data_IF_102263822707
#
_entry.id   IF_102263822707
#
_cell.length_a   1.000
_cell.length_b   1.000
_cell.length_c   1.000
_cell.angle_alpha   90.00
_cell.angle_beta   90.00
_cell.angle_gamma   90.00
#
_symmetry.space_group_name_H-M   'P 1'
#
loop_
_entity.id
_entity.type
_entity.pdbx_description
1 polymer ?
#
# COMPACT_ATOMS: atom_id res chain seq x y z
N UNK A 1 1.32 -14.31 -5.95
CA UNK A 1 0.87 -13.31 -6.85
C UNK A 1 -0.63 -13.91 -7.96
N UNK A 2 -0.48 -14.89 -8.63
CA UNK A 2 -1.51 -15.29 -9.16
C UNK A 2 -2.64 -15.97 -8.18
N UNK A 3 -2.82 -15.76 -6.84
CA UNK A 3 -4.10 -15.41 -6.32
C UNK A 3 -4.76 -14.68 -6.49
N UNK A 4 -4.00 -13.34 -6.21
CA UNK A 4 -4.45 -11.97 -6.40
C UNK A 4 -5.28 -11.92 -7.28
N UNK A 5 -4.15 -11.73 -8.45
CA UNK A 5 -5.25 -11.78 -9.86
C UNK A 5 -6.52 -12.67 -9.70
N UNK A 6 -6.77 -13.95 -9.40
CA UNK A 6 -7.68 -14.77 -9.85
C UNK A 6 -8.75 -14.60 -8.51
N UNK A 7 -8.41 -13.83 -7.22
CA UNK A 7 -9.33 -13.54 -6.38
C UNK A 7 -10.11 -12.39 -6.43
N UNK A 8 -9.20 -11.20 -6.96
CA UNK A 8 -9.79 -9.82 -7.44
C UNK A 8 -11.07 -9.82 -8.22
N UNK A 9 -12.16 -9.00 -8.37
CA UNK A 9 -12.98 -8.87 -9.32
C UNK A 9 -12.17 -7.55 -10.56
N UNK A 10 -12.48 -7.63 -11.27
CA UNK A 10 -12.70 -6.41 -12.42
C UNK A 10 -12.20 -5.04 -11.83
N UNK A 11 -13.33 -5.00 -10.53
CA UNK A 11 -13.22 -3.46 -10.01
C UNK A 11 -12.55 -3.57 -8.57
N UNK A 12 -11.98 -4.60 -7.88
CA UNK A 12 -11.62 -4.79 -6.93
C UNK A 12 -10.32 -4.14 -6.78
N UNK A 13 -9.94 -3.91 -5.41
CA UNK A 13 -8.66 -3.70 -5.08
C UNK A 13 -8.30 -4.57 -3.46
N UNK A 14 -6.73 -5.03 -3.33
CA UNK A 14 -6.25 -6.25 -2.40
C UNK A 14 -5.51 -4.92 -1.47
N UNK A 15 -6.24 -4.40 0.02
CA UNK A 15 -5.18 -3.79 0.46
C UNK A 15 -4.29 -4.68 1.46
N UNK A 16 -2.89 -4.27 1.03
CA UNK A 16 -1.80 -5.36 1.89
C UNK A 16 -1.27 -4.72 2.67
N UNK A 17 -0.92 -5.28 3.84
CA UNK A 17 0.22 -4.72 4.71
C UNK A 17 1.66 -5.26 4.43
N UNK A 18 2.83 -4.49 4.67
CA UNK A 18 3.88 -5.35 4.57
C UNK A 18 5.55 -4.96 4.74
N UNK A 19 6.61 -5.42 5.13
CA UNK A 19 7.47 -4.94 5.89
C UNK A 19 8.15 -4.04 4.35
N UNK A 20 8.83 -3.19 4.19
CA UNK A 20 9.24 -2.16 3.43
C UNK A 20 9.70 -2.80 2.59
N UNK A 21 10.57 -3.62 2.46
CA UNK A 21 11.59 -4.42 1.36
C UNK A 21 10.84 -5.72 0.86
N UNK A 22 10.05 -6.14 1.12
CA UNK A 22 8.92 -7.25 0.25
C UNK A 22 7.92 -6.77 -0.16
N UNK A 23 7.11 -5.67 0.37
CA UNK A 23 6.54 -4.69 -0.31
C UNK A 23 6.85 -3.86 -1.33
N UNK A 24 8.15 -3.30 -1.24
CA UNK A 24 8.63 -2.57 -3.03
C UNK A 24 8.56 -3.74 -3.49
N UNK A 25 9.29 -5.16 -3.58
CA UNK A 25 9.63 -5.89 -4.52
C UNK A 25 8.10 -6.60 -4.95
N UNK A 26 6.78 -5.99 -3.98
CA UNK A 26 5.87 -6.40 -4.57
C UNK A 26 5.32 -6.01 -5.43
N UNK A 27 5.61 -4.17 -5.36
CA UNK A 27 5.02 -3.32 -6.08
C UNK A 27 5.93 -3.63 -7.13
N UNK A 28 7.40 -3.66 -7.40
CA UNK A 28 7.72 -3.94 -8.53
C UNK A 28 7.73 -5.04 -9.57
N UNK A 29 6.78 -6.20 -8.85
CA UNK A 29 6.36 -6.95 -9.51
C UNK A 29 5.47 -7.49 -9.80
N UNK A 30 4.57 -6.67 -9.54
CA UNK A 30 3.04 -6.51 -9.86
C UNK A 30 2.06 -6.35 -11.44
N UNK A 31 3.19 -5.48 -12.22
CA UNK A 31 2.93 -5.22 -13.74
C UNK A 31 3.28 -6.56 -14.39
N UNK A 32 4.06 -7.31 -13.49
CA UNK A 32 4.08 -8.92 -14.55
C UNK A 32 2.89 -9.13 -14.38
N UNK A 33 2.21 -9.71 -13.50
CA UNK A 33 1.07 -10.17 -13.14
C UNK A 33 -0.27 -9.44 -13.01
N UNK A 34 -0.30 -8.60 -14.19
CA UNK A 34 -1.49 -7.71 -14.39
C UNK A 34 -2.20 -7.13 -13.29
N UNK A 35 -1.11 -6.71 -12.52
CA UNK A 35 -1.70 -6.05 -11.29
C UNK A 35 -1.13 -4.57 -11.27
N UNK A 36 -1.43 -3.96 -10.84
CA UNK A 36 -0.65 -2.17 -10.81
C UNK A 36 -1.67 -1.73 -9.31
N UNK A 37 -0.42 -1.16 -8.62
CA UNK A 37 -0.55 -0.12 -7.41
C UNK A 37 -0.99 0.62 -7.63
N UNK A 38 -2.16 0.97 -6.98
CA UNK A 38 -3.24 2.18 -6.93
C UNK A 38 -2.83 3.21 -5.86
N UNK A 39 -2.20 2.51 -4.77
CA UNK A 39 -1.61 3.55 -3.72
C UNK A 39 -0.36 2.96 -2.68
N UNK A 40 0.23 3.87 -2.33
CA UNK A 40 1.21 3.32 -1.41
C UNK A 40 1.34 4.33 -0.19
N UNK A 41 1.35 3.68 1.11
CA UNK A 41 1.60 4.24 2.16
C UNK A 41 2.52 3.84 3.11
N UNK A 42 3.56 5.26 3.27
CA UNK A 42 4.59 4.26 4.12
C UNK A 42 4.32 4.69 5.94
N UNK A 43 4.25 3.59 6.02
CA UNK A 43 3.84 3.86 7.93
C UNK A 43 5.30 3.89 8.92
N UNK A 44 5.56 5.20 9.34
CA UNK A 44 6.52 5.43 9.99
C UNK A 44 6.05 5.30 11.92
N UNK A 45 6.71 4.61 12.72
CA UNK A 45 6.75 4.96 14.15
C UNK A 45 6.75 5.92 14.52
N UNK A 46 7.56 6.93 14.01
CA UNK A 46 7.92 8.40 14.56
C UNK A 46 8.47 9.06 13.45
N UNK A 47 8.30 9.97 13.18
CA UNK A 47 8.68 11.13 12.16
C UNK A 47 10.19 11.10 11.75
N UNK A 48 11.18 10.52 12.68
CA UNK A 48 12.35 10.67 12.63
C UNK A 48 12.79 8.83 12.21
N UNK A 49 12.15 8.21 12.38
CA UNK A 49 12.04 6.71 12.32
C UNK A 49 11.75 6.32 10.89
N UNK A 50 12.45 4.92 10.17
CA UNK A 50 12.95 4.70 9.04
C UNK A 50 11.85 3.70 8.66
N UNK A 51 10.71 3.53 7.64
CA UNK A 51 9.40 3.54 7.38
C UNK A 51 9.30 1.85 8.04
N UNK A 52 8.95 1.19 8.49
CA UNK A 52 8.63 -0.26 8.96
C UNK A 52 7.91 -1.18 8.08
N UNK A 53 6.60 -0.19 7.58
CA UNK A 53 5.68 -1.10 7.01
C UNK A 53 5.51 -0.59 5.67
N UNK A 54 4.82 -1.05 4.64
CA UNK A 54 3.86 -0.58 3.19
C UNK A 54 2.62 -1.00 3.56
N UNK A 55 1.65 -0.03 3.68
CA UNK A 55 0.41 -0.22 3.15
C UNK A 55 -0.08 0.26 1.63
N UNK A 56 -0.15 -0.86 1.02
CA UNK A 56 -0.15 -1.32 -0.40
C UNK A 56 -1.86 -1.53 -0.76
N UNK A 57 -2.21 -0.65 -1.90
CA UNK A 57 -3.67 -1.10 -2.53
C UNK A 57 -3.14 -1.60 -4.29
N UNK A 58 -3.43 -2.91 -4.53
CA UNK A 58 -3.18 -3.66 -5.93
C UNK A 58 -4.52 -3.75 -6.68
N UNK A 59 -4.92 -3.30 -7.75
CA UNK A 59 -5.64 -3.65 -8.26
C UNK A 59 -5.37 -4.05 -9.67
N UNK A 60 -6.83 -4.59 -10.42
CA UNK A 60 -5.82 -5.34 -12.47
C UNK A 60 -5.88 -4.20 -12.55
N UNK A 61 -5.25 -4.30 -13.76
CA UNK A 61 -4.76 -3.56 -14.52
C UNK A 61 -6.05 -2.79 -15.33
N UNK A 62 -6.81 -4.01 -15.71
CA UNK A 62 -8.02 -3.52 -16.45
C UNK A 62 -9.16 -2.40 -15.36
N UNK A 63 -9.08 -2.74 -14.50
CA UNK A 63 -9.61 -1.77 -13.19
C UNK A 63 -9.71 -0.35 -13.23
N UNK A 64 -8.12 0.37 -13.29
CA UNK A 64 -7.23 1.42 -12.73
C UNK A 64 -7.35 2.23 -13.78
N UNK A 65 -8.10 3.71 -13.37
CA UNK A 65 -8.19 4.99 -13.06
C UNK A 65 -6.80 5.09 -12.36
N UNK A 66 -5.72 4.92 -13.02
CA UNK A 66 -4.33 5.18 -12.02
C UNK A 66 -4.55 6.12 -11.62
N UNK A 67 -4.80 6.45 -10.03
CA UNK A 67 -4.57 7.32 -9.15
C UNK A 67 -3.03 6.78 -8.03
N UNK A 68 -2.02 7.44 -8.39
CA UNK A 68 -0.91 7.14 -7.92
C UNK A 68 -0.87 8.65 -6.33
N UNK A 69 -1.71 7.60 -5.44
CA UNK A 69 -2.25 8.32 -4.34
C UNK A 69 -1.14 7.83 -3.18
N UNK A 70 0.43 8.68 -3.10
CA UNK A 70 1.45 8.32 -1.91
C UNK A 70 0.83 9.31 -1.14
N UNK A 71 0.58 8.58 0.14
CA UNK A 71 0.61 9.69 1.77
C UNK A 71 1.32 9.08 2.63
N UNK A 72 2.14 9.32 3.37
CA UNK A 72 2.74 8.84 4.57
C UNK A 72 2.07 9.02 5.53
N UNK A 73 2.33 7.39 6.77
CA UNK A 73 1.64 7.77 7.87
C UNK A 73 2.21 7.44 8.97
N UNK A 74 2.38 8.32 9.55
CA UNK A 74 2.78 8.94 10.57
C UNK A 74 2.43 8.15 12.30
N UNK A 75 2.60 7.39 12.60
CA UNK A 75 1.55 6.51 13.56
C UNK A 75 1.64 7.04 14.81
N UNK A 76 3.02 7.90 15.14
CA UNK A 76 2.96 8.88 16.53
C UNK A 76 3.60 10.19 16.14
N UNK A 77 2.85 11.25 16.98
CA UNK A 77 3.00 12.54 16.94
C UNK A 77 2.99 12.79 18.30
N UNK A 78 4.32 13.50 18.94
CA UNK A 78 4.13 13.86 20.33
C UNK A 78 4.15 12.85 21.03
N UNK A 79 3.43 11.71 21.20
CA UNK A 79 3.40 10.96 22.10
C UNK A 79 1.98 10.03 22.34
N UNK A 80 1.14 10.39 20.92
CA UNK A 80 -0.47 10.11 21.04
C UNK A 80 -0.20 10.07 19.65
N UNK A 81 -1.48 9.01 19.31
CA UNK A 81 -1.93 8.49 17.81
C UNK A 81 -2.14 9.59 17.32
N UNK A 82 -1.60 10.06 16.32
CA UNK A 82 -2.67 11.50 15.23
C UNK A 82 -3.68 11.40 14.98
N UNK A 83 -4.15 12.55 15.21
CA UNK A 83 -5.89 12.84 14.52
C UNK A 83 -6.18 12.41 13.59
N UNK A 84 -5.18 12.31 12.45
CA UNK A 84 -5.62 11.47 11.29
C UNK A 84 -5.67 9.88 11.25
N UNK A 85 -5.39 9.44 12.11
CA UNK A 85 -5.46 7.96 12.61
C UNK A 85 -7.06 7.54 13.18
N UNK A 86 -7.65 7.85 13.77
CA UNK A 86 -9.15 8.11 14.68
C UNK A 86 -10.40 8.15 13.98
N UNK A 87 -10.38 7.03 13.32
CA UNK A 87 -12.03 7.08 12.74
C UNK A 87 -12.98 6.70 14.35
#
# INVERSE_FOLDING_TARGET
MACLHTLLSDTGTASLILPQYEGKQLIAAAPAHHLVCTAVCEVQSTANKPVSRLLIALARDTAATASDTRTPLIIHESGAIPLTLRR
#
